data_IF_010132301748
#
_entry.id   IF_010132301748
#
_cell.length_a   1.000
_cell.length_b   1.000
_cell.length_c   1.000
_cell.angle_alpha   90.00
_cell.angle_beta   90.00
_cell.angle_gamma   90.00
#
_symmetry.space_group_name_H-M   'P 1'
#
loop_
_entity.id
_entity.type
_entity.pdbx_description
1 polymer ?
#
# COMPACT_ATOMS: atom_id res chain seq x y z
N UNK A 1 21.85 26.95 -29.76
CA UNK A 1 20.28 27.04 -29.58
C UNK A 1 19.84 25.34 -29.81
N UNK A 2 20.10 24.93 -28.71
CA UNK A 2 19.53 23.52 -28.70
C UNK A 2 19.69 22.37 -27.41
N UNK A 3 19.12 23.32 -26.25
CA UNK A 3 18.93 22.48 -25.05
C UNK A 3 17.41 23.19 -24.24
N UNK A 4 16.76 22.14 -24.71
CA UNK A 4 15.39 23.08 -23.82
C UNK A 4 14.36 21.79 -24.58
N UNK A 5 14.12 20.36 -23.99
CA UNK A 5 13.00 19.86 -24.84
C UNK A 5 13.32 18.45 -23.73
N UNK A 6 14.20 18.21 -22.98
CA UNK A 6 14.14 16.88 -22.69
C UNK A 6 13.34 17.15 -21.19
N UNK A 7 13.17 18.14 -20.52
CA UNK A 7 12.39 18.51 -19.26
C UNK A 7 10.41 18.37 -18.65
N UNK A 8 10.28 18.06 -19.76
CA UNK A 8 8.77 17.97 -19.77
C UNK A 8 7.94 17.21 -20.01
N UNK A 9 8.92 16.03 -19.83
CA UNK A 9 8.19 14.68 -20.52
C UNK A 9 7.75 13.54 -18.89
N UNK A 10 8.85 14.16 -17.95
CA UNK A 10 8.62 13.40 -16.72
C UNK A 10 7.10 13.92 -15.86
N UNK A 11 7.18 15.49 -16.18
CA UNK A 11 5.63 15.83 -15.28
C UNK A 11 4.89 15.50 -15.41
N UNK A 12 4.33 14.96 -16.98
CA UNK A 12 2.91 14.66 -17.51
C UNK A 12 2.71 12.56 -16.95
N UNK A 13 3.72 12.36 -16.86
CA UNK A 13 3.12 10.66 -16.57
C UNK A 13 2.72 10.90 -15.24
N UNK A 14 3.28 11.48 -14.03
CA UNK A 14 2.76 11.31 -12.48
C UNK A 14 1.51 12.08 -11.83
N UNK A 15 1.15 13.33 -12.73
CA UNK A 15 -0.14 13.66 -13.14
C UNK A 15 -0.94 12.57 -13.84
N UNK A 16 -0.97 11.97 -14.61
CA UNK A 16 -1.65 10.64 -14.95
C UNK A 16 -2.02 9.48 -13.84
N UNK A 17 -0.86 9.21 -13.31
CA UNK A 17 -0.85 8.09 -12.29
C UNK A 17 -1.91 8.67 -10.99
N UNK A 18 -1.81 10.17 -11.06
CA UNK A 18 -2.71 10.40 -9.32
C UNK A 18 -4.16 9.87 -10.08
N UNK A 19 -4.57 10.69 -11.28
CA UNK A 19 -6.10 11.15 -11.89
C UNK A 19 -6.55 9.69 -11.75
N UNK A 20 -5.78 8.43 -11.90
CA UNK A 20 -6.35 6.97 -12.34
C UNK A 20 -6.44 6.43 -11.09
N UNK A 21 -5.76 7.01 -9.87
CA UNK A 21 -6.34 6.35 -8.33
C UNK A 21 -7.61 7.01 -7.87
N UNK A 22 -8.35 6.30 -7.64
CA UNK A 22 -9.47 6.74 -7.18
C UNK A 22 -9.86 8.06 -5.73
N UNK A 23 -10.78 8.54 -5.58
CA UNK A 23 -10.79 9.45 -4.94
C UNK A 23 -12.13 9.71 -3.47
N UNK A 24 -11.51 8.69 -3.19
CA UNK A 24 -11.90 8.06 -1.92
C UNK A 24 -11.66 8.50 -0.51
N UNK A 25 -12.91 9.43 0.22
CA UNK A 25 -12.30 9.70 1.81
C UNK A 25 -11.78 8.67 2.49
N UNK A 26 -11.22 8.36 3.26
CA UNK A 26 -10.71 7.45 4.05
C UNK A 26 -11.41 7.24 5.15
N UNK A 27 -11.47 6.32 5.96
CA UNK A 27 -12.06 6.33 7.20
C UNK A 27 -11.23 7.44 8.74
N UNK A 28 -11.49 7.56 9.35
CA UNK A 28 -10.74 8.79 11.02
C UNK A 28 -9.83 7.43 10.95
N UNK A 29 -10.27 6.24 11.35
CA UNK A 29 -9.43 5.32 11.75
C UNK A 29 -9.28 3.88 11.30
N UNK A 30 -8.56 2.62 11.15
CA UNK A 30 -8.97 1.44 10.67
C UNK A 30 -9.88 0.94 11.50
N UNK A 31 -9.89 0.85 12.95
CA UNK A 31 -10.56 0.33 13.91
C UNK A 31 -10.63 -1.29 14.49
N UNK A 32 -9.89 -1.46 14.01
CA UNK A 32 -8.48 -2.82 13.97
C UNK A 32 -8.65 -3.11 15.18
N UNK A 33 -9.29 -2.58 16.29
CA UNK A 33 -9.29 -3.24 18.20
C UNK A 33 -7.61 -3.19 18.60
N UNK A 34 -7.75 -4.35 19.40
CA UNK A 34 -6.29 -4.23 20.17
C UNK A 34 -5.60 -4.70 19.58
N UNK A 35 -3.85 -4.54 19.89
CA UNK A 35 -2.75 -5.13 18.85
C UNK A 35 -2.48 -6.30 20.42
N UNK A 36 -1.59 -7.07 19.27
CA UNK A 36 -0.71 -8.25 20.05
C UNK A 36 0.52 -7.90 19.58
N UNK A 37 1.44 -8.38 20.12
CA UNK A 37 2.60 -8.75 19.49
C UNK A 37 2.93 -9.91 19.04
N UNK A 38 3.32 -10.69 17.91
CA UNK A 38 3.41 -12.07 17.18
C UNK A 38 4.44 -12.36 16.96
N UNK A 39 5.71 -11.16 17.06
CA UNK A 39 6.60 -11.82 16.48
C UNK A 39 7.63 -10.48 16.55
N UNK A 40 8.86 -10.82 16.11
CA UNK A 40 10.11 -9.96 16.39
C UNK A 40 10.89 -9.78 14.74
N UNK A 41 10.55 -8.68 14.34
CA UNK A 41 11.48 -8.60 12.69
C UNK A 41 13.16 -7.69 13.37
N UNK A 42 13.82 -8.98 12.25
CA UNK A 42 15.24 -7.96 12.35
C UNK A 42 15.57 -7.20 11.77
N UNK A 43 14.89 -6.92 10.21
CA UNK A 43 14.72 -5.91 9.17
C UNK A 43 13.68 -5.36 9.21
N UNK A 44 13.70 -4.09 9.33
CA UNK A 44 12.92 -3.20 8.47
C UNK A 44 13.20 -2.79 7.32
N UNK A 45 12.33 -2.35 6.33
CA UNK A 45 12.70 -1.15 5.44
C UNK A 45 11.27 -0.68 4.91
N UNK A 46 11.38 0.32 4.90
CA UNK A 46 11.12 1.69 4.50
C UNK A 46 10.51 1.91 2.72
N UNK A 47 9.76 1.73 2.29
CA UNK A 47 9.18 1.89 0.52
C UNK A 47 8.54 3.09 0.60
N UNK A 48 9.27 3.75 -0.45
CA UNK A 48 8.53 5.04 -1.57
C UNK A 48 7.33 4.56 -2.20
N UNK A 49 5.79 4.76 -2.09
CA UNK A 49 5.30 4.33 -3.36
C UNK A 49 4.99 5.33 -4.15
N UNK A 50 5.25 5.62 -5.62
CA UNK A 50 4.62 6.93 -6.10
C UNK A 50 5.66 8.02 -6.15
N UNK A 51 6.75 8.20 -5.58
CA UNK A 51 6.69 9.37 -4.90
C UNK A 51 7.54 10.22 -6.29
N UNK A 52 7.53 11.41 -6.16
CA UNK A 52 7.48 12.16 -7.37
C UNK A 52 9.38 12.87 -7.10
N UNK A 53 9.33 12.99 -6.05
CA UNK A 53 11.11 12.73 -5.70
C UNK A 53 10.95 12.07 -4.40
N UNK A 54 12.13 11.13 -4.60
CA UNK A 54 12.45 10.27 -3.56
C UNK A 54 13.31 10.81 -2.25
N UNK A 55 13.44 11.86 -2.55
CA UNK A 55 14.59 12.30 -1.19
C UNK A 55 13.00 13.01 -0.67
N UNK A 56 11.89 13.56 -0.71
CA UNK A 56 10.93 13.96 0.45
C UNK A 56 9.74 13.16 0.04
N UNK A 57 9.93 12.97 1.05
CA UNK A 57 8.32 11.86 1.53
C UNK A 57 6.77 12.89 1.55
N UNK A 58 6.50 14.04 1.57
CA UNK A 58 5.79 14.86 1.09
C UNK A 58 5.74 14.72 -0.23
N UNK A 59 6.25 14.06 -0.85
CA UNK A 59 5.49 13.81 -2.54
C UNK A 59 5.20 12.24 -2.55
N UNK A 60 5.36 11.15 -1.19
CA UNK A 60 4.82 9.63 -2.06
C UNK A 60 3.13 9.89 -1.67
N UNK A 61 2.97 8.98 -2.56
CA UNK A 61 1.29 8.60 -2.30
C UNK A 61 1.19 7.75 -1.31
N UNK A 62 2.03 7.30 -0.90
CA UNK A 62 2.23 6.00 0.43
C UNK A 62 3.74 5.91 0.66
N UNK A 63 3.88 5.99 1.66
CA UNK A 63 4.67 5.17 2.56
C UNK A 63 4.75 4.10 3.04
N UNK A 64 5.66 3.33 2.96
CA UNK A 64 4.85 1.61 3.61
C UNK A 64 6.23 0.91 4.35
N UNK A 65 6.01 0.47 5.40
CA UNK A 65 7.05 -0.29 5.87
C UNK A 65 6.70 -1.99 5.67
N UNK A 66 7.74 -2.93 5.46
CA UNK A 66 8.05 -3.94 5.54
C UNK A 66 8.56 -4.47 6.94
N UNK A 67 8.19 -5.09 8.14
CA UNK A 67 9.01 -5.89 8.98
C UNK A 67 9.09 -7.50 8.13
N UNK A 68 9.83 -7.73 8.64
CA UNK A 68 10.95 -9.28 7.89
C UNK A 68 11.55 -9.57 9.33
N UNK A 69 11.14 -10.83 10.17
CA UNK A 69 11.42 -11.68 10.99
C UNK A 69 11.58 -13.60 10.44
N UNK A 70 12.10 -14.04 11.33
CA UNK A 70 11.66 -15.65 11.25
C UNK A 70 10.84 -16.44 11.27
N UNK A 71 10.00 -16.50 9.63
CA UNK A 71 9.09 -17.26 8.84
C UNK A 71 7.93 -16.12 9.24
N UNK A 72 8.02 -15.07 9.51
CA UNK A 72 6.88 -13.85 9.33
C UNK A 72 7.20 -12.48 9.22
N UNK A 73 6.36 -12.04 8.34
CA UNK A 73 6.06 -10.48 7.94
C UNK A 73 5.37 -9.71 8.44
N UNK A 74 5.54 -8.76 8.29
CA UNK A 74 4.14 -7.53 8.02
C UNK A 74 4.74 -6.42 6.98
N UNK A 75 3.64 -5.94 6.10
CA UNK A 75 3.77 -4.67 5.13
C UNK A 75 2.68 -3.90 5.90
N UNK A 76 2.67 -2.91 5.63
CA UNK A 76 1.54 -1.59 6.09
C UNK A 76 1.78 0.04 5.76
N UNK A 77 0.91 0.76 5.91
CA UNK A 77 1.40 1.93 5.07
C UNK A 77 1.66 2.73 6.70
N UNK A 78 3.07 3.12 7.06
CA UNK A 78 3.59 4.12 7.52
C UNK A 78 2.97 5.41 7.81
N UNK A 79 2.38 5.61 6.61
CA UNK A 79 1.34 6.97 6.89
C UNK A 79 0.03 7.16 8.02
N UNK A 80 -0.69 6.01 7.94
CA UNK A 80 -1.46 5.27 8.74
C UNK A 80 -1.10 4.76 9.59
N UNK A 81 -0.57 4.51 10.13
CA UNK A 81 0.35 4.37 11.41
C UNK A 81 0.21 5.44 12.68
N UNK A 82 0.72 6.45 11.57
CA UNK A 82 1.59 7.56 11.92
C UNK A 82 0.42 8.30 12.51
N UNK A 83 -0.83 8.49 11.43
CA UNK A 83 -2.17 8.94 11.69
C UNK A 83 -3.24 8.52 12.75
N UNK A 84 -3.10 7.41 12.78
CA UNK A 84 -3.52 6.53 13.75
C UNK A 84 -2.59 7.09 15.63
N UNK A 85 -1.73 6.82 15.71
CA UNK A 85 -0.66 7.20 16.70
C UNK A 85 -1.73 8.62 16.91
N UNK A 86 -1.84 9.47 16.20
CA UNK A 86 -1.64 11.11 16.13
C UNK A 86 -3.47 10.88 17.06
N UNK A 87 -4.28 10.10 16.23
CA UNK A 87 -5.90 10.03 16.94
C UNK A 87 -5.20 9.41 18.17
N UNK A 88 -4.81 8.71 18.58
CA UNK A 88 -4.15 8.01 20.06
C UNK A 88 -3.79 8.57 20.91
N UNK A 89 -2.89 9.82 20.57
CA UNK A 89 -2.32 10.71 21.00
C UNK A 89 -3.49 11.93 21.68
N UNK A 90 -4.04 11.81 21.05
CA UNK A 90 -5.84 13.31 21.23
C UNK A 90 -6.33 12.73 22.00
N UNK A 91 -6.88 11.17 21.26
CA UNK A 91 -7.97 10.57 22.61
C UNK A 91 -7.14 10.79 24.30
N UNK A 92 -5.85 10.36 24.29
CA UNK A 92 -5.19 10.57 25.83
C UNK A 92 -5.25 11.51 26.48
N UNK A 93 -4.94 12.85 25.34
CA UNK A 93 -4.64 14.08 25.83
C UNK A 93 -6.23 14.89 26.43
N UNK A 94 -7.60 14.31 25.87
CA UNK A 94 -8.53 14.82 25.79
C UNK A 94 -9.60 13.68 25.69
N UNK A 95 -9.71 13.22 26.87
CA UNK A 95 -10.93 11.95 27.42
C UNK A 95 -12.18 12.50 27.29
N UNK A 96 -12.21 13.65 27.86
CA UNK A 96 -13.70 14.12 27.13
C UNK A 96 -14.65 14.97 26.15
N UNK A 97 -13.40 14.37 24.89
CA UNK A 97 -13.80 14.92 24.00
C UNK A 97 -14.83 13.95 23.38
N UNK A 98 -16.36 15.21 22.73
CA UNK A 98 -16.93 14.53 22.13
C UNK A 98 -17.11 14.13 20.42
N UNK A 99 -15.94 14.69 20.38
CA UNK A 99 -15.43 14.22 19.21
C UNK A 99 -13.71 14.51 18.54
N UNK A 100 -13.27 13.60 17.44
CA UNK A 100 -11.82 13.52 17.08
C UNK A 100 -12.01 14.64 15.95
N UNK A 101 -10.97 15.79 16.20
CA UNK A 101 -11.14 16.32 15.05
C UNK A 101 -10.02 15.47 14.11
N UNK A 102 -10.40 16.20 12.81
CA UNK A 102 -9.21 15.51 11.56
C UNK A 102 -8.01 15.83 11.69
N UNK A 103 -7.41 14.96 12.42
CA UNK A 103 -5.87 15.20 12.50
C UNK A 103 -4.72 14.11 11.49
N UNK A 104 -4.42 14.94 10.84
CA UNK A 104 -3.63 14.10 9.57
C UNK A 104 -1.89 14.50 9.62
N UNK A 105 -1.59 13.01 9.28
CA UNK A 105 0.18 13.10 9.03
C UNK A 105 0.29 13.91 7.76
N UNK A 106 0.89 14.99 8.13
CA UNK A 106 1.34 15.40 6.66
C UNK A 106 1.88 15.23 5.75
N UNK A 107 2.25 13.97 5.62
CA UNK A 107 3.27 13.53 4.49
C UNK A 107 2.71 13.16 3.80
N UNK A 108 3.03 12.81 2.53
CA UNK A 108 2.13 12.52 1.88
C UNK A 108 1.30 13.22 0.89
N UNK A 109 0.80 12.99 -0.45
CA UNK A 109 0.32 13.68 -1.59
C UNK A 109 -0.93 13.30 -1.28
N UNK A 110 -1.44 12.14 -0.98
CA UNK A 110 -2.52 11.38 -1.19
C UNK A 110 -3.48 10.99 0.44
N UNK A 111 -3.09 11.73 1.35
CA UNK A 111 -3.01 11.11 2.66
C UNK A 111 -4.28 11.26 2.93
N UNK A 112 -5.28 12.12 2.81
CA UNK A 112 -6.67 12.30 2.68
C UNK A 112 -7.48 11.37 1.83
N UNK A 113 -6.95 10.58 0.94
CA UNK A 113 -7.80 9.46 -0.37
C UNK A 113 -7.77 8.26 0.50
N UNK A 114 -9.15 7.06 0.72
CA UNK A 114 -8.21 5.39 0.76
C UNK A 114 -8.07 5.24 -0.53
N UNK A 115 -7.00 3.93 -0.25
CA UNK A 115 -6.73 3.03 -1.41
C UNK A 115 -6.32 1.88 -0.77
N UNK A 116 -6.67 0.55 -1.65
CA UNK A 116 -6.42 -0.20 -1.51
C UNK A 116 -5.25 -0.96 -0.60
N UNK A 117 -4.01 0.04 -1.32
CA UNK A 117 -2.55 -0.70 -1.26
C UNK A 117 -2.06 0.36 0.21
N UNK A 118 -3.44 1.26 0.79
CA UNK A 118 -2.97 1.79 2.21
C UNK A 118 -3.77 1.46 3.14
N UNK A 119 -4.50 0.99 2.98
CA UNK A 119 -5.89 -0.05 4.04
C UNK A 119 -5.82 -1.11 3.67
N UNK A 120 -4.64 -1.91 2.89
CA UNK A 120 -4.46 -3.94 2.81
C UNK A 120 -3.46 -3.94 4.41
N UNK A 121 -3.21 -4.38 5.10
CA UNK A 121 -2.41 -5.07 6.24
C UNK A 121 -1.86 -6.44 5.44
N UNK A 122 -0.70 -6.77 5.30
CA UNK A 122 -0.39 -7.74 4.49
C UNK A 122 0.55 -8.15 5.59
N UNK A 123 0.18 -9.81 6.15
CA UNK A 123 0.95 -10.82 6.81
C UNK A 123 1.49 -11.64 6.03
N UNK A 124 3.12 -12.22 6.19
CA UNK A 124 3.25 -13.48 5.99
C UNK A 124 3.66 -14.23 6.58
N UNK A 125 2.91 -15.83 6.70
CA UNK A 125 3.15 -16.76 7.62
C UNK A 125 3.14 -18.12 6.85
N UNK A 126 3.83 -19.29 7.29
CA UNK A 126 4.05 -20.35 6.91
C UNK A 126 3.80 -20.62 5.46
N UNK A 127 4.42 -19.85 4.58
CA UNK A 127 4.34 -19.70 3.01
C UNK A 127 2.99 -19.36 2.52
N UNK A 128 1.96 -18.70 3.13
CA UNK A 128 0.52 -18.27 3.10
C UNK A 128 0.94 -16.42 3.42
N UNK A 129 0.28 -15.35 2.49
CA UNK A 129 0.12 -14.48 2.72
C UNK A 129 -1.72 -14.12 3.21
N UNK A 130 -1.60 -13.36 4.18
CA UNK A 130 -3.12 -12.90 5.02
C UNK A 130 -2.93 -11.22 4.76
N UNK A 131 -4.04 -10.81 3.99
CA UNK A 131 -4.13 -9.43 3.60
C UNK A 131 -5.76 -9.19 4.18
N UNK A 132 -5.57 -8.24 5.18
CA UNK A 132 -6.55 -7.73 5.99
C UNK A 132 -7.08 -6.06 5.05
N UNK A 133 -8.04 -6.22 4.39
CA UNK A 133 -8.73 -5.33 3.88
C UNK A 133 -9.37 -4.24 4.12
N UNK A 134 -9.18 -3.17 4.86
CA UNK A 134 -10.13 -1.79 5.39
C UNK A 134 -11.00 -1.45 4.47
N UNK A 135 -12.49 -1.35 4.08
CA UNK A 135 -12.98 -0.55 3.18
C UNK A 135 -13.03 0.42 3.64
N UNK A 136 -13.33 1.18 2.84
CA UNK A 136 -13.58 2.88 3.03
C UNK A 136 -14.57 3.26 3.64
N UNK A 137 -15.01 4.35 4.09
CA UNK A 137 -16.15 4.71 5.23
C UNK A 137 -17.26 4.97 4.35
N UNK A 138 -18.30 4.36 5.12
CA UNK A 138 -19.61 3.34 4.78
C UNK A 138 -20.18 2.14 4.04
N UNK A 139 -18.54 1.95 3.96
CA UNK A 139 -18.02 0.06 3.50
C UNK A 139 -17.91 -0.46 4.66
N UNK A 140 -17.62 -0.44 5.86
CA UNK A 140 -17.16 -0.69 6.97
C UNK A 140 -17.41 -2.14 6.84
N UNK A 141 -18.86 -2.42 6.94
CA UNK A 141 -19.31 -3.59 7.07
C UNK A 141 -18.93 -4.94 5.97
N UNK A 142 -18.01 -4.39 4.67
CA UNK A 142 -17.41 -4.85 4.12
C UNK A 142 -15.81 -5.41 4.48
N UNK A 143 -15.03 -4.77 5.72
CA UNK A 143 -13.98 -5.19 5.82
C UNK A 143 -13.75 -6.91 5.81
N UNK A 144 -12.66 -7.15 5.27
CA UNK A 144 -12.62 -8.72 5.04
C UNK A 144 -11.59 -8.86 4.76
N UNK A 145 -10.79 -9.90 5.13
CA UNK A 145 -9.50 -10.67 4.55
C UNK A 145 -9.66 -12.10 4.03
N UNK A 146 -8.25 -12.19 3.24
CA UNK A 146 -8.20 -13.38 2.15
C UNK A 146 -6.70 -14.12 2.85
N UNK A 147 -6.35 -15.18 2.85
CA UNK A 147 -5.07 -15.78 2.57
C UNK A 147 -5.03 -16.24 0.83
N UNK A 148 -3.66 -16.19 0.45
CA UNK A 148 -3.25 -16.70 -0.73
C UNK A 148 -1.76 -17.40 -0.32
N UNK A 149 -1.10 -18.56 -1.70
CA UNK A 149 0.24 -18.62 -1.00
C UNK A 149 1.34 -17.86 -1.34
N UNK A 150 2.60 -18.07 -1.23
CA UNK A 150 3.31 -16.60 -1.74
C UNK A 150 3.93 -17.12 -2.24
N UNK A 151 5.06 -16.45 -3.59
CA UNK A 151 5.57 -16.00 -4.78
C UNK A 151 4.89 -17.07 -5.50
N UNK A 152 4.10 -16.50 -6.24
CA UNK A 152 3.58 -16.99 -7.27
C UNK A 152 3.78 -16.34 -8.56
N UNK A 153 4.85 -15.23 -8.60
CA UNK A 153 5.20 -14.65 -9.42
C UNK A 153 6.55 -15.40 -9.96
N UNK A 154 6.31 -15.75 -11.66
CA UNK A 154 7.24 -16.12 -12.71
C UNK A 154 8.41 -15.00 -13.12
N UNK A 155 9.45 -15.01 -12.75
CA UNK A 155 10.37 -13.73 -12.88
C UNK A 155 11.54 -14.53 -13.67
N UNK A 156 11.74 -13.58 -14.80
CA UNK A 156 12.75 -13.40 -15.84
C UNK A 156 13.76 -13.21 -15.57
N UNK A 157 15.25 -13.12 -14.95
CA UNK A 157 16.14 -12.26 -14.33
C UNK A 157 16.86 -12.14 -15.99
N UNK A 158 17.43 -10.70 -15.84
CA UNK A 158 18.40 -10.07 -16.43
C UNK A 158 19.16 -9.88 -15.96
N UNK A 159 20.56 -9.42 -16.55
CA UNK A 159 22.25 -9.24 -16.36
C UNK A 159 22.52 -7.87 -16.31
N UNK A 160 20.88 -6.68 -16.44
CA UNK A 160 21.19 -6.00 -16.08
C UNK A 160 21.13 -5.15 -14.44
N UNK A 161 22.26 -4.26 -13.91
CA UNK A 161 22.66 -4.08 -12.61
C UNK A 161 21.82 -2.58 -12.32
N UNK A 162 22.02 -1.98 -11.46
CA UNK A 162 21.39 -1.19 -10.68
C UNK A 162 21.64 -0.77 -9.05
N UNK A 163 22.18 0.42 -8.73
CA UNK A 163 22.85 0.57 -7.09
C UNK A 163 21.47 1.07 -6.94
N UNK A 164 20.87 0.74 -5.50
CA UNK A 164 19.90 1.49 -4.46
C UNK A 164 20.47 1.08 -2.91
N UNK A 165 20.31 2.42 -2.75
CA UNK A 165 20.77 2.13 -0.98
C UNK A 165 22.15 2.04 -1.01
N UNK A 166 23.38 2.00 -2.09
CA UNK A 166 24.50 1.06 -2.00
C UNK A 166 24.29 -0.34 -2.25
N UNK A 167 23.39 -0.96 -2.23
CA UNK A 167 22.93 -2.20 -2.98
C UNK A 167 23.20 -2.44 -4.51
N UNK A 168 24.45 -3.69 -4.87
CA UNK A 168 23.94 -4.12 -6.39
C UNK A 168 23.04 -4.38 -6.59
N UNK A 169 21.93 -4.20 -6.99
CA UNK A 169 20.27 -4.96 -7.37
C UNK A 169 20.77 -5.20 -8.50
N UNK A 170 20.03 -6.69 -8.39
CA UNK A 170 19.83 -7.52 -10.43
C UNK A 170 18.73 -7.12 -10.85
N UNK A 171 18.26 -6.84 -11.94
CA UNK A 171 16.47 -6.88 -12.90
C UNK A 171 16.53 -8.07 -13.18
N UNK A 172 14.75 -8.20 -12.74
CA UNK A 172 13.90 -9.31 -12.96
C UNK A 172 12.32 -8.69 -13.66
N UNK A 173 12.13 -9.45 -14.35
CA UNK A 173 10.95 -9.12 -15.25
C UNK A 173 9.60 -10.08 -14.78
N UNK A 174 8.43 -9.84 -14.75
CA UNK A 174 6.87 -10.80 -14.74
C UNK A 174 6.11 -9.97 -15.76
N UNK A 175 5.42 -11.44 -15.87
CA UNK A 175 3.92 -11.39 -16.32
C UNK A 175 2.91 -11.68 -14.82
N UNK A 176 2.21 -10.93 -14.67
CA UNK A 176 1.38 -10.89 -13.14
C UNK A 176 0.15 -9.98 -13.05
N UNK A 177 -1.08 -10.92 -12.58
CA UNK A 177 -2.44 -10.11 -12.46
C UNK A 177 -2.68 -8.89 -13.48
N UNK A 178 -2.20 -9.20 -14.76
CA UNK A 178 -2.53 -8.28 -16.00
C UNK A 178 -1.53 -7.14 -16.28
N UNK A 179 -0.60 -7.03 -15.33
CA UNK A 179 0.68 -6.41 -15.63
C UNK A 179 1.88 -6.70 -16.21
N UNK A 180 2.90 -6.12 -16.82
CA UNK A 180 4.35 -6.68 -16.72
C UNK A 180 4.83 -5.46 -15.46
N UNK A 181 5.62 -6.89 -15.18
CA UNK A 181 6.44 -5.78 -13.90
C UNK A 181 7.87 -5.65 -13.62
N UNK A 182 8.75 -4.79 -13.47
CA UNK A 182 10.20 -4.65 -13.11
C UNK A 182 10.46 -4.76 -11.95
N UNK A 183 11.18 -5.93 -11.20
CA UNK A 183 11.95 -5.74 -10.56
C UNK A 183 13.34 -5.29 -9.96
N UNK A 184 13.47 -5.15 -9.15
CA UNK A 184 15.29 -4.66 -8.61
C UNK A 184 15.58 -5.16 -7.09
N UNK A 185 16.35 -6.13 -7.39
CA UNK A 185 16.68 -7.10 -5.80
C UNK A 185 18.09 -7.38 -5.48
N UNK A 186 18.62 -7.26 -4.63
CA UNK A 186 19.85 -7.57 -4.23
C UNK A 186 20.00 -9.04 -3.41
N UNK A 187 20.90 -9.98 -3.38
CA UNK A 187 21.43 -10.88 -2.64
C UNK A 187 21.82 -10.69 -1.56
N UNK A 188 22.08 -9.61 -1.58
CA UNK A 188 22.60 -9.54 -0.48
C UNK A 188 22.21 -9.23 1.28
N UNK A 189 21.10 -9.23 1.11
CA UNK A 189 19.69 -9.52 2.15
C UNK A 189 19.18 -10.68 1.41
N UNK A 190 19.52 -11.90 2.19
CA UNK A 190 19.13 -13.00 1.31
C UNK A 190 17.72 -13.45 1.88
N UNK A 191 16.54 -12.77 1.65
CA UNK A 191 15.20 -12.91 2.09
C UNK A 191 14.36 -12.72 0.46
N UNK A 192 12.89 -13.34 0.24
CA UNK A 192 12.85 -13.55 -0.65
C UNK A 192 11.36 -12.68 -0.84
N UNK A 193 11.06 -11.56 -0.31
CA UNK A 193 10.15 -10.73 -0.04
C UNK A 193 10.29 -9.38 -0.26
N UNK A 194 9.44 -8.62 -0.94
CA UNK A 194 9.49 -7.29 -1.37
C UNK A 194 8.16 -6.54 -1.11
N UNK A 195 7.62 -5.51 -1.40
CA UNK A 195 6.68 -4.18 -1.51
C UNK A 195 5.42 -5.56 -1.69
N UNK A 196 4.34 -5.07 -1.13
CA UNK A 196 3.01 -5.54 -1.49
C UNK A 196 3.06 -7.04 -1.04
N UNK A 197 2.59 -7.88 -2.32
CA UNK A 197 2.57 -9.33 -2.34
C UNK A 197 3.70 -9.95 -3.17
N UNK A 198 4.95 -8.92 -3.30
CA UNK A 198 5.71 -9.50 -4.62
C UNK A 198 6.85 -10.01 -3.82
N UNK A 199 7.55 -10.99 -4.35
CA UNK A 199 8.54 -12.00 -3.86
C UNK A 199 8.84 -12.97 -5.05
N UNK A 200 10.04 -13.74 -4.17
CA UNK A 200 10.12 -15.13 -4.88
C UNK A 200 11.07 -14.90 -4.92
N UNK A 201 11.85 -14.05 -5.74
CA UNK A 201 13.84 -13.97 -5.83
C UNK A 201 15.36 -13.90 -4.96
N UNK A 202 15.25 -14.90 -5.50
CA UNK A 202 16.66 -14.58 -4.51
C UNK A 202 17.74 -13.93 -3.72
N UNK A 203 16.63 -12.88 -3.18
CA UNK A 203 17.09 -11.69 -2.66
C UNK A 203 15.62 -10.45 -1.96
N UNK A 204 15.64 -9.35 -1.79
CA UNK A 204 15.06 -8.60 -1.39
C UNK A 204 14.79 -7.79 -2.46
N UNK A 205 13.92 -7.43 -2.84
CA UNK A 205 13.27 -6.82 -3.57
C UNK A 205 13.52 -5.22 -2.87
N UNK A 206 14.28 -4.58 -3.81
CA UNK A 206 14.40 -2.78 -3.38
C UNK A 206 13.94 -1.81 -4.72
N UNK A 207 13.44 -2.21 -5.54
CA UNK A 207 12.67 -1.53 -6.32
C UNK A 207 11.51 -2.17 -7.29
N UNK A 208 10.52 -1.80 -7.44
CA UNK A 208 9.77 -2.18 -8.52
C UNK A 208 8.40 -1.76 -9.33
N UNK A 209 8.17 -1.51 -10.41
CA UNK A 209 7.44 -0.79 -11.25
C UNK A 209 6.64 -1.97 -12.18
N UNK A 210 5.32 -0.90 -12.20
CA UNK A 210 4.64 -1.56 -13.68
C UNK A 210 4.77 -1.31 -14.86
N UNK A 211 5.23 -1.11 -15.89
CA UNK A 211 5.50 -0.96 -17.20
C UNK A 211 5.20 0.53 -17.74
N UNK A 212 4.21 0.72 -17.07
CA UNK A 212 3.36 1.96 -17.40
C UNK A 212 3.76 3.05 -15.92
N UNK A 213 4.58 2.76 -15.26
CA UNK A 213 5.01 3.30 -14.15
C UNK A 213 3.53 4.04 -13.33
N UNK A 214 2.76 3.51 -13.24
CA UNK A 214 1.00 3.36 -12.10
C UNK A 214 1.63 3.02 -10.73
N UNK A 215 2.49 1.98 -10.76
CA UNK A 215 2.74 1.75 -9.21
C UNK A 215 4.06 1.54 -9.63
N UNK A 216 4.76 2.44 -8.52
CA UNK A 216 6.03 2.13 -8.22
C UNK A 216 6.70 2.32 -7.06
N UNK A 217 7.39 1.37 -6.29
CA UNK A 217 8.17 0.89 -5.17
C UNK A 217 9.20 1.14 -5.02
N UNK A 218 9.75 2.22 -3.89
CA UNK A 218 11.12 2.25 -4.35
C UNK A 218 11.83 2.09 -2.50
N UNK A 219 12.67 1.54 -2.22
CA UNK A 219 12.96 1.27 -0.87
C UNK A 219 13.89 2.66 -0.50
N UNK A 220 13.99 3.31 0.65
CA UNK A 220 14.50 4.33 0.94
C UNK A 220 15.02 4.34 2.19
N UNK A 221 14.67 3.77 3.34
CA UNK A 221 15.83 2.86 4.29
C UNK A 221 15.85 1.45 4.51
N UNK A 222 16.65 0.88 4.87
CA UNK A 222 17.02 -0.14 5.34
C UNK A 222 17.39 -0.28 7.23
N UNK A 223 16.89 -0.60 7.77
CA UNK A 223 17.41 -1.03 9.26
C UNK A 223 17.66 -2.22 9.52
N UNK A 224 18.55 -2.84 10.06
CA UNK A 224 18.73 -4.33 11.37
C UNK A 224 18.23 -3.45 12.36
N UNK A 225 17.93 -4.56 13.36
CA UNK A 225 17.36 -4.17 14.68
C UNK A 225 16.47 -5.21 15.28
N UNK A 226 15.70 -4.69 16.04
CA UNK A 226 14.72 -5.49 16.75
C UNK A 226 13.23 -4.91 16.54
N UNK A 227 12.82 -5.51 16.13
CA UNK A 227 11.23 -4.59 15.72
C UNK A 227 9.95 -5.52 16.17
N UNK A 228 9.12 -4.63 17.00
CA UNK A 228 8.21 -6.09 17.35
C UNK A 228 6.86 -5.65 15.92
N UNK A 229 6.86 -6.86 15.51
CA UNK A 229 5.51 -7.84 14.41
C UNK A 229 4.24 -7.46 15.66
N UNK A 230 3.43 -6.50 15.34
CA UNK A 230 2.38 -6.31 15.77
C UNK A 230 1.26 -6.91 14.80
N UNK A 231 0.60 -7.41 15.13
CA UNK A 231 -0.55 -7.64 14.73
C UNK A 231 -2.24 -7.40 15.91
N UNK A 232 -2.85 -6.73 14.72
CA UNK A 232 -4.52 -5.95 15.15
C UNK A 232 -5.38 -6.95 15.43
N UNK A 233 -6.47 -6.88 16.10
CA UNK A 233 -7.72 -7.91 16.23
C UNK A 233 -8.13 -7.97 15.00
N UNK A 234 -8.20 -7.11 13.97
CA UNK A 234 -9.58 -6.53 12.91
C UNK A 234 -10.73 -7.41 13.66
N UNK A 235 -11.59 -6.64 14.76
CA UNK A 235 -12.70 -6.74 14.99
C UNK A 235 -13.53 -6.86 13.49
N UNK A 236 -14.42 -7.57 13.44
CA UNK A 236 -15.62 -7.63 12.32
C UNK A 236 -15.33 -8.10 11.03
N UNK A 237 -14.01 -8.29 10.78
CA UNK A 237 -13.11 -8.39 9.57
C UNK A 237 -14.09 -9.85 9.15
N UNK A 238 -14.26 -10.31 8.08
CA UNK A 238 -14.72 -11.91 7.58
C UNK A 238 -14.07 -12.48 6.63
N UNK A 239 -13.91 -13.68 6.63
CA UNK A 239 -12.86 -14.13 5.79
C UNK A 239 -13.76 -14.26 4.45
N UNK A 240 -13.22 -13.55 3.15
CA UNK A 240 -14.11 -14.27 1.96
C UNK A 240 -12.61 -14.51 1.01
N UNK A 241 -13.30 -14.29 -0.18
CA UNK A 241 -11.98 -14.70 -1.33
C UNK A 241 -11.44 -13.16 -2.33
N UNK A 242 -10.32 -13.25 -2.42
CA UNK A 242 -9.23 -12.24 -3.21
C UNK A 242 -10.25 -11.38 -4.09
N UNK A 243 -11.26 -12.49 -5.24
CA UNK A 243 -11.90 -11.38 -6.10
C UNK A 243 -13.13 -10.78 -6.12
N UNK A 244 -13.56 -10.74 -4.62
CA UNK A 244 -14.47 -10.38 -4.27
C UNK A 244 -14.30 -9.00 -3.32
N UNK A 245 -12.87 -8.93 -2.91
CA UNK A 245 -12.21 -8.17 -2.03
C UNK A 245 -11.92 -7.12 -3.19
N UNK A 246 -11.21 -7.34 -4.08
CA UNK A 246 -10.62 -6.48 -4.97
C UNK A 246 -12.45 -6.11 -6.10
N UNK A 247 -13.22 -6.77 -6.05
CA UNK A 247 -14.36 -6.32 -7.13
C UNK A 247 -14.69 -4.90 -6.07
N UNK A 248 -14.85 -5.52 -5.23
CA UNK A 248 -15.34 -4.42 -3.92
C UNK A 248 -14.38 -3.10 -3.73
N UNK A 249 -12.72 -2.98 -3.86
CA UNK A 249 -11.82 -2.26 -3.82
C UNK A 249 -12.18 -1.48 -4.77
N UNK A 250 -12.38 -1.80 -6.21
CA UNK A 250 -12.29 -1.02 -7.33
C UNK A 250 -13.65 -0.58 -7.94
N UNK A 251 -14.56 -1.47 -7.14
CA UNK A 251 -15.50 -0.42 -7.34
C UNK A 251 -15.91 0.83 -6.46
N UNK A 252 -15.21 0.44 -5.31
CA UNK A 252 -15.03 1.97 -4.38
C UNK A 252 -14.26 2.92 -4.91
N UNK A 253 -13.14 2.72 -6.03
CA UNK A 253 -12.38 3.92 -6.38
C UNK A 253 -12.87 4.57 -7.55
N UNK A 254 -13.94 3.35 -8.23
CA UNK A 254 -14.38 4.38 -9.35
C UNK A 254 -15.89 4.82 -9.15
N UNK A 255 -16.60 4.64 -8.22
CA UNK A 255 -17.78 5.47 -7.30
C UNK A 255 -18.29 5.15 -6.38
N UNK A 256 -17.33 5.33 -5.49
CA UNK A 256 -17.68 5.11 -3.71
C UNK A 256 -19.07 5.42 -3.41
N UNK A 257 -19.84 6.58 -3.92
CA UNK A 257 -21.21 6.80 -3.55
C UNK A 257 -22.01 5.52 -3.95
N UNK A 258 -21.58 5.53 -4.89
CA UNK A 258 -22.66 4.35 -5.53
C UNK A 258 -22.46 3.12 -4.96
N UNK A 259 -21.14 2.90 -4.89
CA UNK A 259 -21.31 1.10 -4.35
C UNK A 259 -21.29 1.10 -2.76
N UNK A 260 -21.34 2.53 -2.35
CA UNK A 260 -21.65 2.39 -0.34
C UNK A 260 -23.29 2.90 -0.25
N UNK A 261 -24.00 2.60 -1.82
CA UNK A 261 -25.49 2.87 -1.58
C UNK A 261 -25.81 4.55 -1.27
N UNK A 262 -25.23 5.10 -1.62
CA UNK A 262 -25.48 6.76 -1.05
C UNK A 262 -27.12 7.17 -1.71
N UNK A 263 -27.88 7.84 -0.89
CA UNK A 263 -29.26 8.51 -1.58
C UNK A 263 -28.75 9.58 -1.24
N UNK A 264 -29.48 9.96 -2.60
CA UNK A 264 -30.21 11.69 -1.98
C UNK A 264 -31.08 11.94 -0.89
N UNK A 265 -31.25 12.59 -0.40
CA UNK A 265 -31.95 12.79 0.75
C UNK A 265 -33.89 12.94 0.11
N UNK A 266 -34.11 14.04 -0.32
CA UNK A 266 -35.20 14.98 -1.35
C UNK A 266 -35.73 13.44 -1.67
N UNK A 267 -34.93 13.49 -3.22
CA UNK A 267 -35.46 12.12 -4.09
C UNK A 267 -35.29 10.84 -4.10
N UNK A 268 -34.32 10.07 -3.46
CA UNK A 268 -34.29 8.71 -2.60
C UNK A 268 -33.17 8.18 -3.57
N UNK A 269 -33.30 9.30 -4.79
CA UNK A 269 -32.35 8.11 -5.78
C UNK A 269 -30.65 8.20 -5.16
N UNK A 270 -30.16 6.96 -6.26
CA UNK A 270 -28.65 6.73 -5.97
C UNK A 270 -27.77 7.76 -6.47
N UNK A 271 -26.83 8.26 -5.95
CA UNK A 271 -25.57 9.03 -5.75
C UNK A 271 -24.60 8.31 -6.42
N UNK A 272 -23.96 9.54 -7.46
CA UNK A 272 -22.99 8.86 -8.24
C UNK A 272 -22.01 10.09 -8.45
N UNK A 273 -20.78 9.51 -8.54
CA UNK A 273 -19.87 10.44 -8.80
C UNK A 273 -18.25 9.54 -9.27
N UNK A 274 -18.37 9.27 -10.62
CA UNK A 274 -17.25 8.43 -10.93
C UNK A 274 -16.16 9.35 -11.03
N UNK A 275 -15.23 8.05 -10.33
CA UNK A 275 -13.45 9.17 -11.17
C UNK A 275 -12.70 7.62 -12.01
N UNK A 276 -11.97 8.49 -12.90
CA UNK A 276 -10.69 7.20 -13.40
C UNK A 276 -10.09 6.85 -11.79
N UNK A 277 -10.04 5.27 -12.19
CA UNK A 277 -9.11 4.16 -11.78
C UNK A 277 -8.67 3.51 -12.34
N UNK A 278 -7.66 3.27 -12.33
CA UNK A 278 -7.13 2.31 -13.10
C UNK A 278 -5.83 1.00 -11.60
N UNK A 279 -6.67 -0.30 -11.24
CA UNK A 279 -6.26 -0.73 -9.94
C UNK A 279 -5.22 -0.95 -10.30
N UNK A 280 -3.97 -1.65 -9.61
CA UNK A 280 -3.17 -2.09 -9.09
C UNK A 280 -3.18 -4.01 -9.51
N UNK A 281 -3.84 -4.29 -9.59
CA UNK A 281 -3.85 -5.62 -10.08
C UNK A 281 -5.28 -5.31 -10.68
N UNK A 282 -5.10 -6.25 -12.29
CA UNK A 282 -6.13 -6.24 -13.23
C UNK A 282 -7.02 -7.01 -13.40
N UNK A 283 -6.69 -8.47 -12.83
CA UNK A 283 -7.34 -9.63 -12.58
C UNK A 283 -7.46 -10.52 -11.58
#
# INVERSE_FOLDING_TARGET
MRTLITFFICFSLTLHAQEKQGRVMRPNTKGIGKCLVIGQASIKVIYALNANDISDEHTYIDSQVLLIGKGLSKLNSRFLELNDSLHDDFIKRTPNATSIPRIFFSGGRNCQYWSEYQFTDIYSDNGMYTCYATMPWAMERYNAFYTEPMYQQHWTLSNELLSILGYNCQKATCQWRGRTFEAWFTTKIPTRLGPWIFGGLPGLILKIYDKDHLYTWEAVEIKSGKFPIVKSEYKGFVKDTREHIYKLQVAANRDHLKTAGARDYQTGQLKSKPHPYEPLEKE
#
